data_IF_264706114472
#
_entry.id   IF_264706114472
#
_cell.length_a   1.000
_cell.length_b   1.000
_cell.length_c   1.000
_cell.angle_alpha   90.00
_cell.angle_beta   90.00
_cell.angle_gamma   90.00
#
_symmetry.space_group_name_H-M   'P 1'
#
loop_
_entity.id
_entity.type
_entity.pdbx_description
1 polymer ?
#
# COMPACT_ATOMS: atom_id res chain seq x y z
N UNK A 1 -23.46 -1.76 48.87
CA UNK A 1 -23.10 -0.79 48.02
C UNK A 1 -22.05 -1.14 46.99
N UNK A 2 -21.55 -1.78 46.82
CA UNK A 2 -20.52 -2.42 45.93
C UNK A 2 -21.08 -2.50 44.51
N UNK A 3 -22.02 -2.78 44.18
CA UNK A 3 -23.26 -3.35 42.91
C UNK A 3 -23.24 -1.94 42.18
N UNK A 4 -23.16 -0.74 42.86
CA UNK A 4 -23.37 0.93 42.00
C UNK A 4 -22.57 1.44 41.50
N UNK A 5 -21.41 0.87 42.33
CA UNK A 5 -20.02 1.18 41.59
C UNK A 5 -19.17 0.66 40.21
N UNK A 6 -19.67 -0.70 39.82
CA UNK A 6 -19.65 -1.24 38.65
C UNK A 6 -20.24 -0.46 37.71
N UNK A 7 -21.34 0.05 38.08
CA UNK A 7 -22.14 0.49 36.55
C UNK A 7 -21.43 1.92 36.45
N UNK A 8 -20.93 2.65 37.23
CA UNK A 8 -20.46 4.12 36.62
C UNK A 8 -18.84 3.89 35.73
N UNK A 9 -17.73 2.66 36.45
CA UNK A 9 -16.83 2.47 35.57
C UNK A 9 -16.82 2.37 34.24
N UNK A 10 -17.97 1.98 33.69
CA UNK A 10 -18.43 1.46 32.18
C UNK A 10 -18.20 3.00 31.31
N UNK A 11 -18.88 3.87 31.79
CA UNK A 11 -19.19 5.15 31.05
C UNK A 11 -17.97 6.14 31.11
N UNK A 12 -16.80 5.80 32.08
CA UNK A 12 -15.52 6.39 32.34
C UNK A 12 -14.51 5.85 31.03
N UNK A 13 -14.90 4.78 30.61
CA UNK A 13 -13.43 3.72 29.95
C UNK A 13 -13.91 4.04 28.75
N UNK A 14 -15.31 4.65 28.25
CA UNK A 14 -15.59 5.14 26.72
C UNK A 14 -15.26 6.43 25.82
N UNK A 15 -14.88 7.18 27.10
CA UNK A 15 -13.82 8.81 26.65
C UNK A 15 -12.52 8.95 26.61
N UNK A 16 -11.99 7.89 26.19
CA UNK A 16 -10.38 7.30 26.24
C UNK A 16 -10.68 7.09 24.27
N UNK A 17 -11.51 6.56 23.51
CA UNK A 17 -11.21 5.95 22.35
C UNK A 17 -11.32 6.87 21.82
N UNK A 18 -10.21 8.03 21.35
CA UNK A 18 -9.90 8.32 19.94
C UNK A 18 -9.55 7.55 19.11
N UNK A 19 -10.80 6.80 18.26
CA UNK A 19 -10.58 6.09 17.39
C UNK A 19 -10.13 7.19 16.24
N UNK A 20 -8.64 7.78 15.30
CA UNK A 20 -8.29 7.69 14.60
C UNK A 20 -7.86 7.12 13.75
N UNK A 21 -9.79 7.29 12.64
CA UNK A 21 -9.79 6.69 11.39
C UNK A 21 -9.50 7.47 10.38
N UNK A 22 -8.18 6.91 9.86
CA UNK A 22 -7.94 7.66 8.84
C UNK A 22 -9.20 7.47 7.48
N UNK A 23 -9.09 9.00 7.26
CA UNK A 23 -10.35 8.98 5.82
C UNK A 23 -9.37 8.66 4.49
N UNK A 24 -10.47 7.60 4.58
CA UNK A 24 -10.24 7.29 2.92
C UNK A 24 -11.36 7.46 1.87
N UNK A 25 -11.92 8.29 2.52
CA UNK A 25 -12.67 8.86 1.23
C UNK A 25 -12.05 9.85 0.98
N UNK A 26 -11.36 10.64 1.56
CA UNK A 26 -10.11 12.04 1.20
C UNK A 26 -9.29 11.24 0.34
N UNK A 27 -8.65 10.23 0.47
CA UNK A 27 -7.78 9.34 0.01
C UNK A 27 -8.08 8.90 -1.53
N UNK A 28 -9.72 8.31 -1.61
CA UNK A 28 -10.05 7.79 -3.18
C UNK A 28 -10.19 9.60 -3.29
N UNK A 29 -10.57 10.51 -3.19
CA UNK A 29 -10.64 12.19 -3.73
C UNK A 29 -9.25 11.94 -4.16
N UNK A 30 -7.73 12.15 -3.37
CA UNK A 30 -6.72 12.42 -4.06
C UNK A 30 -6.43 11.91 -4.87
N UNK A 31 -6.75 10.57 -5.23
CA UNK A 31 -6.31 9.28 -6.28
C UNK A 31 -6.99 9.81 -7.57
N UNK A 32 -7.98 10.53 -7.29
CA UNK A 32 -9.22 10.90 -8.86
C UNK A 32 -8.52 11.77 -9.06
N UNK A 33 -8.52 12.85 -8.14
CA UNK A 33 -7.04 14.08 -8.46
C UNK A 33 -5.58 14.20 -9.29
N UNK A 34 -5.45 13.07 -8.53
CA UNK A 34 -3.90 12.64 -9.33
C UNK A 34 -3.92 12.01 -10.49
N UNK A 35 -4.97 11.72 -11.14
CA UNK A 35 -5.48 11.03 -11.98
C UNK A 35 -5.81 12.24 -13.28
N UNK A 36 -6.80 12.98 -12.30
CA UNK A 36 -6.81 14.32 -13.41
C UNK A 36 -5.86 15.28 -13.98
N UNK A 37 -4.44 15.46 -12.83
CA UNK A 37 -3.70 15.80 -13.29
C UNK A 37 -2.38 14.77 -14.22
N UNK A 38 -2.71 13.82 -14.03
CA UNK A 38 -2.15 12.81 -15.11
C UNK A 38 -2.79 13.22 -16.73
N UNK A 39 -4.70 13.45 -16.50
CA UNK A 39 -4.89 13.37 -18.16
C UNK A 39 -4.51 15.03 -18.37
N UNK A 40 -4.51 16.03 -17.65
CA UNK A 40 -4.11 17.00 -17.75
C UNK A 40 -2.59 17.70 -18.67
N UNK A 41 -1.35 16.49 -18.40
CA UNK A 41 -0.44 16.49 -18.22
C UNK A 41 0.72 17.44 -17.11
N UNK A 42 0.07 17.42 -16.18
CA UNK A 42 0.32 18.10 -14.75
C UNK A 42 0.97 17.06 -13.99
N UNK A 43 2.41 16.62 -14.25
CA UNK A 43 2.95 15.35 -13.75
C UNK A 43 3.23 16.34 -11.83
N UNK A 44 3.50 17.30 -11.93
CA UNK A 44 4.09 17.90 -10.69
C UNK A 44 3.21 18.36 -9.81
N UNK A 45 2.16 18.64 -10.19
CA UNK A 45 1.12 18.50 -9.19
C UNK A 45 0.31 17.09 -8.91
N UNK A 46 0.51 16.47 -9.69
CA UNK A 46 0.09 14.76 -9.49
C UNK A 46 1.28 14.38 -8.40
N UNK A 47 2.59 14.37 -8.38
CA UNK A 47 3.38 14.10 -7.16
C UNK A 47 3.62 15.31 -5.98
N UNK A 48 3.20 16.16 -5.86
CA UNK A 48 2.50 16.65 -4.90
C UNK A 48 1.41 15.86 -4.49
N UNK A 49 0.10 15.60 -4.77
CA UNK A 49 -0.33 14.99 -4.38
C UNK A 49 -0.17 13.66 -4.21
N UNK A 50 0.69 13.28 -4.45
CA UNK A 50 0.74 11.65 -4.29
C UNK A 50 1.70 11.85 -2.75
N UNK A 51 2.47 12.87 -2.82
CA UNK A 51 3.85 13.02 -1.09
C UNK A 51 2.82 13.55 -0.16
N UNK A 52 1.41 14.08 -0.36
CA UNK A 52 0.81 14.20 0.55
C UNK A 52 -0.23 12.94 1.31
N UNK A 53 -0.39 11.92 -0.14
CA UNK A 53 -0.85 9.88 0.19
C UNK A 53 -0.18 9.53 0.77
N UNK A 54 1.44 9.53 0.63
CA UNK A 54 2.69 9.37 1.83
C UNK A 54 2.76 9.45 3.25
N UNK A 55 2.29 10.70 3.52
CA UNK A 55 2.28 11.25 4.63
C UNK A 55 1.06 11.11 5.65
N UNK A 56 0.14 11.38 5.12
CA UNK A 56 -1.53 11.39 5.64
C UNK A 56 -2.43 9.77 6.08
N UNK A 57 -1.46 8.88 5.17
CA UNK A 57 -1.98 6.80 5.10
C UNK A 57 -0.34 6.17 5.26
N UNK A 58 -1.28 5.29 6.21
CA UNK A 58 -0.08 4.33 6.67
C UNK A 58 -0.43 3.35 5.74
N UNK A 59 -1.44 2.91 4.75
CA UNK A 59 -1.64 1.91 4.22
C UNK A 59 -2.09 2.78 3.02
N UNK A 60 -1.61 2.35 1.76
CA UNK A 60 -1.53 3.00 0.65
C UNK A 60 -1.67 1.68 -0.52
N UNK A 61 -2.86 1.40 -0.84
CA UNK A 61 -2.91 0.30 -2.69
C UNK A 61 -1.97 0.54 -3.06
N UNK A 62 -1.38 -0.81 -3.12
CA UNK A 62 0.25 -1.52 -4.70
C UNK A 62 0.07 -0.84 -5.78
N UNK A 63 -1.51 -0.90 -6.62
CA UNK A 63 -1.46 0.11 -7.92
C UNK A 63 -0.90 1.15 -7.42
N UNK A 64 -1.48 1.82 -6.44
CA UNK A 64 -1.25 3.60 -6.20
C UNK A 64 0.60 3.73 -6.20
N UNK A 65 1.10 2.68 -5.44
CA UNK A 65 2.52 2.82 -5.45
C UNK A 65 3.25 2.88 -6.45
N UNK A 66 2.59 1.62 -7.18
CA UNK A 66 3.28 1.56 -8.85
C UNK A 66 2.82 3.28 -9.49
N UNK A 67 1.68 3.27 -9.79
CA UNK A 67 1.05 4.86 -9.99
C UNK A 67 2.19 6.22 -10.15
N UNK A 68 2.58 6.29 -8.74
CA UNK A 68 3.19 7.24 -8.06
C UNK A 68 4.90 6.97 -8.42
N UNK A 69 5.30 5.59 -8.22
CA UNK A 69 6.39 5.42 -9.17
C UNK A 69 6.60 5.80 -10.58
N UNK A 70 5.58 5.50 -11.39
CA UNK A 70 5.04 6.11 -12.67
C UNK A 70 5.38 7.36 -12.76
N UNK A 71 4.94 8.63 -12.01
CA UNK A 71 5.08 9.37 -12.14
C UNK A 71 6.64 10.09 -12.03
N UNK A 72 7.17 10.11 -10.73
CA UNK A 72 8.39 9.90 -10.71
C UNK A 72 9.56 9.55 -11.33
N UNK A 73 9.29 8.69 -11.87
CA UNK A 73 10.52 8.02 -13.46
C UNK A 73 9.74 9.21 -14.78
N UNK A 74 8.99 9.71 -15.17
CA UNK A 74 8.36 10.27 -15.81
C UNK A 74 9.15 11.87 -15.80
N UNK A 75 9.26 12.52 -14.34
CA UNK A 75 9.71 13.74 -13.99
C UNK A 75 11.08 13.41 -14.01
N UNK A 76 11.58 12.33 -13.81
CA UNK A 76 13.52 11.66 -13.74
C UNK A 76 13.31 11.97 -12.43
N UNK A 77 12.82 11.81 -11.11
CA UNK A 77 12.71 12.25 -9.85
C UNK A 77 13.16 11.26 -9.03
N UNK A 78 14.59 11.18 -9.03
CA UNK A 78 14.85 9.75 -8.53
C UNK A 78 15.35 9.33 -7.17
N UNK A 79 14.72 10.71 -6.37
CA UNK A 79 14.89 10.51 -4.75
C UNK A 79 13.50 9.94 -4.63
N UNK A 80 12.36 10.74 -5.53
CA UNK A 80 10.86 10.16 -5.25
C UNK A 80 10.94 9.04 -6.01
N UNK A 81 11.09 8.50 -6.68
CA UNK A 81 11.06 7.28 -7.39
C UNK A 81 11.52 5.73 -6.20
N UNK A 82 13.23 6.20 -5.52
CA UNK A 82 13.39 5.44 -4.70
C UNK A 82 12.27 5.02 -3.26
N UNK A 83 11.53 6.60 -3.16
CA UNK A 83 10.80 6.30 -1.74
C UNK A 83 9.41 5.24 -2.32
N UNK A 84 8.74 5.80 -3.41
CA UNK A 84 7.67 4.97 -3.94
C UNK A 84 8.23 3.40 -4.50
N UNK A 85 9.58 3.00 -5.19
CA UNK A 85 9.93 1.86 -5.05
C UNK A 85 10.18 0.82 -3.88
N UNK A 86 10.25 1.95 -2.76
CA UNK A 86 10.90 0.83 -1.52
C UNK A 86 9.12 0.72 -0.89
N UNK A 87 7.79 1.58 -1.26
CA UNK A 87 6.88 1.32 -0.67
C UNK A 87 6.32 0.35 -1.28
N UNK A 88 6.08 0.16 -2.50
CA UNK A 88 5.83 -1.03 -3.26
C UNK A 88 6.09 -2.13 -3.70
N UNK A 89 7.66 -2.35 -2.61
CA UNK A 89 7.67 -3.84 -2.43
C UNK A 89 7.03 -3.77 -0.88
N UNK A 90 7.04 -3.20 -0.51
CA UNK A 90 6.28 -3.55 1.02
C UNK A 90 5.23 -3.42 1.06
N UNK A 91 4.41 -2.97 0.04
CA UNK A 91 2.98 -3.64 -0.60
C UNK A 91 2.37 -4.55 -1.49
N UNK A 92 3.75 -5.29 -1.56
CA UNK A 92 3.88 -6.98 -2.29
C UNK A 92 3.85 -6.78 -3.71
N UNK A 93 4.56 -5.75 -4.32
CA UNK A 93 4.40 -5.59 -5.68
C UNK A 93 5.79 -6.67 -6.07
N UNK A 94 5.28 -7.81 -7.22
CA UNK A 94 6.31 -8.62 -6.85
C UNK A 94 7.31 -7.75 -8.32
N UNK A 95 9.05 -7.86 -8.35
CA UNK A 95 10.08 -7.72 -8.46
C UNK A 95 9.89 -7.53 -10.47
N UNK A 96 9.24 -8.65 -10.86
CA UNK A 96 9.10 -8.81 -12.07
C UNK A 96 8.06 -7.37 -13.02
N UNK A 97 7.59 -7.29 -11.82
CA UNK A 97 6.32 -5.84 -12.74
C UNK A 97 7.17 -4.30 -12.72
N UNK A 98 8.22 -4.07 -11.98
CA UNK A 98 8.98 -3.06 -12.40
C UNK A 98 9.88 -3.06 -13.44
N UNK A 99 10.32 -3.87 -13.73
CA UNK A 99 11.14 -4.66 -14.92
C UNK A 99 10.52 -4.39 -16.23
N UNK A 100 9.13 -4.98 -16.01
CA UNK A 100 8.34 -5.18 -17.09
C UNK A 100 7.30 -3.91 -17.71
N UNK A 101 7.71 -2.87 -17.15
CA UNK A 101 6.77 -1.45 -17.48
C UNK A 101 7.58 -0.85 -17.89
N UNK A 102 7.48 -0.06 -19.14
CA UNK A 102 8.18 0.39 -19.52
C UNK A 102 8.71 1.83 -18.82
N UNK A 103 7.54 2.47 -17.77
CA UNK A 103 8.24 3.19 -16.99
C UNK A 103 8.84 3.21 -15.93
N UNK A 104 8.03 2.36 -15.33
CA UNK A 104 8.83 2.20 -14.04
C UNK A 104 10.49 1.23 -13.66
N UNK A 105 11.20 0.76 -15.65
CA UNK A 105 12.08 -0.26 -15.72
C UNK A 105 13.50 1.24 -15.41
N UNK A 106 12.99 2.81 -15.67
CA UNK A 106 13.73 3.76 -15.55
C UNK A 106 14.26 3.63 -14.37
N UNK A 107 13.30 3.23 -13.14
CA UNK A 107 14.06 3.07 -11.55
C UNK A 107 15.05 2.60 -11.70
N UNK A 108 15.28 1.24 -12.43
CA UNK A 108 15.96 0.44 -12.07
C UNK A 108 17.42 0.78 -12.48
N UNK A 109 17.65 1.89 -13.39
CA UNK A 109 18.88 2.62 -13.78
C UNK A 109 19.33 3.62 -12.54
N UNK A 110 18.45 4.19 -11.76
CA UNK A 110 19.40 5.26 -10.69
C UNK A 110 19.82 4.39 -9.91
N UNK A 111 20.91 4.88 -9.41
CA UNK A 111 22.17 4.93 -8.53
C UNK A 111 21.03 4.90 -6.81
N UNK A 112 20.88 5.67 -6.44
CA UNK A 112 19.80 5.41 -5.44
C UNK A 112 18.45 4.14 -4.83
N UNK A 113 18.23 3.99 -6.01
CA UNK A 113 17.26 2.61 -5.89
C UNK A 113 18.13 1.23 -5.75
N UNK A 114 19.51 1.39 -6.55
CA UNK A 114 20.15 -0.18 -6.68
C UNK A 114 19.96 -0.83 -5.11
N UNK A 115 20.10 -0.24 -3.90
CA UNK A 115 20.18 -0.84 -2.86
C UNK A 115 18.60 -1.28 -2.20
N UNK A 116 17.23 -0.26 -2.94
CA UNK A 116 16.26 -1.11 -3.23
C UNK A 116 15.47 -1.97 -3.63
N UNK A 117 16.64 -2.85 -4.72
CA UNK A 117 16.72 -3.91 -5.68
C UNK A 117 16.84 -4.66 -4.66
N UNK A 118 18.03 -4.54 -4.53
CA UNK A 118 19.22 -5.81 -3.66
C UNK A 118 17.98 -6.21 -2.49
N UNK A 119 17.62 -5.33 -1.74
CA UNK A 119 16.57 -5.67 -0.68
C UNK A 119 15.67 -6.17 -0.90
N UNK A 120 14.84 -6.21 -1.81
CA UNK A 120 13.89 -6.73 -1.93
C UNK A 120 13.01 -8.08 -1.30
N UNK A 121 13.92 -9.02 -1.24
CA UNK A 121 13.74 -10.42 -0.64
C UNK A 121 12.89 -10.08 0.79
N UNK A 122 14.14 -8.99 1.07
CA UNK A 122 14.17 -8.52 2.43
C UNK A 122 12.30 -7.58 3.14
N UNK A 123 12.36 -6.86 2.12
CA UNK A 123 10.97 -6.23 2.03
C UNK A 123 9.74 -6.62 1.52
N UNK A 124 9.78 -7.84 0.56
CA UNK A 124 9.05 -8.48 0.45
C UNK A 124 8.63 -9.48 1.68
N UNK A 125 9.43 -9.92 2.75
CA UNK A 125 9.59 -10.49 3.46
C UNK A 125 8.51 -9.67 5.05
N UNK A 126 9.05 -8.74 4.68
CA UNK A 126 8.39 -7.83 5.90
C UNK A 126 6.94 -7.67 5.45
N UNK A 127 6.39 -7.70 4.16
CA UNK A 127 5.12 -7.42 3.55
C UNK A 127 4.21 -8.90 3.78
N UNK A 128 4.82 -9.74 4.01
CA UNK A 128 4.32 -11.39 4.18
C UNK A 128 4.06 -11.86 5.53
N UNK A 129 5.12 -10.75 6.50
CA UNK A 129 5.39 -11.30 8.07
C UNK A 129 3.78 -9.83 8.46
N UNK A 130 3.84 -8.83 7.89
CA UNK A 130 2.33 -8.07 8.14
C UNK A 130 1.12 -8.72 7.44
N UNK A 131 0.70 -9.87 6.31
CA UNK A 131 -0.05 -10.46 6.47
C UNK A 131 -0.12 -11.66 7.20
N UNK A 132 0.96 -12.22 7.44
CA UNK A 132 0.30 -13.26 8.53
C UNK A 132 -0.15 -13.31 9.88
N UNK A 133 0.87 -12.38 10.30
CA UNK A 133 0.18 -10.88 11.48
C UNK A 133 -1.40 -11.15 11.63
N UNK A 134 -1.91 -10.68 10.60
CA UNK A 134 -3.46 -10.57 10.41
C UNK A 134 -4.17 -11.83 10.42
N UNK A 135 -3.65 -12.54 9.68
CA UNK A 135 -4.25 -13.71 9.05
C UNK A 135 -4.35 -14.53 10.50
N UNK A 136 -3.52 -14.40 11.23
CA UNK A 136 -3.50 -15.72 12.43
C UNK A 136 -3.82 -15.06 13.45
N UNK A 137 -5.45 -15.07 13.30
CA UNK A 137 -6.62 -15.75 14.30
C UNK A 137 -6.63 -16.99 14.30
N UNK A 138 -6.51 -18.09 15.06
CA UNK A 138 -6.63 -19.38 15.18
C UNK A 138 -7.48 -20.06 14.18
N UNK A 139 -7.51 -19.71 12.48
CA UNK A 139 -7.92 -20.62 11.77
C UNK A 139 -8.22 -22.39 11.91
N UNK A 140 -9.12 -22.66 12.48
CA UNK A 140 -9.39 -23.79 12.83
C UNK A 140 -9.04 -24.32 11.04
N UNK A 141 -8.36 -25.13 11.08
CA UNK A 141 -7.35 -26.21 9.74
C UNK A 141 -8.46 -26.37 8.97
N UNK A 142 -8.27 -25.55 7.61
CA UNK A 142 -9.27 -25.95 6.67
C UNK A 142 -8.12 -26.98 5.28
N UNK A 143 -8.39 -28.15 5.22
CA UNK A 143 -6.84 -28.64 4.27
C UNK A 143 -7.51 -27.96 2.91
N UNK A 144 -5.79 -28.32 2.36
CA UNK A 144 -5.88 -27.27 1.37
C UNK A 144 -6.46 -28.18 -0.29
N UNK A 145 -6.70 -29.22 0.09
CA UNK A 145 -7.25 -30.05 -0.88
C UNK A 145 -8.29 -29.59 -2.11
N UNK A 146 -9.04 -28.22 -1.71
CA UNK A 146 -10.25 -28.15 -2.26
C UNK A 146 -9.93 -26.55 -2.85
N UNK A 147 -8.63 -25.89 -3.06
CA UNK A 147 -8.17 -24.67 -3.56
C UNK A 147 -8.09 -24.66 -5.28
N UNK A 148 -8.15 -26.05 -6.03
CA UNK A 148 -7.52 -26.41 -6.82
C UNK A 148 -8.56 -26.28 -8.01
N UNK A 149 -9.91 -26.25 -7.78
CA UNK A 149 -11.31 -26.33 -8.57
C UNK A 149 -11.71 -24.74 -9.05
N UNK A 150 -10.98 -24.18 -8.41
CA UNK A 150 -11.79 -22.56 -8.67
C UNK A 150 -11.16 -21.97 -9.95
N UNK A 151 -9.88 -21.79 -10.35
CA UNK A 151 -9.23 -21.13 -10.85
C UNK A 151 -8.86 -21.19 -12.73
N UNK A 152 -9.38 -22.74 -13.14
CA UNK A 152 -9.65 -22.92 -14.39
C UNK A 152 -11.04 -22.29 -15.19
N UNK A 153 -11.65 -21.10 -14.73
CA UNK A 153 -13.42 -20.66 -15.60
C UNK A 153 -13.38 -19.01 -15.64
N UNK A 154 -11.86 -18.72 -15.46
CA UNK A 154 -12.13 -17.38 -15.50
C UNK A 154 -11.16 -16.81 -16.63
N UNK A 155 -10.32 -17.77 -17.51
CA UNK A 155 -9.73 -17.03 -18.57
C UNK A 155 -10.03 -17.90 -19.77
N UNK A 156 -11.07 -17.94 -20.06
CA UNK A 156 -11.46 -17.99 -21.28
C UNK A 156 -13.29 -18.06 -21.34
N UNK A 157 -13.60 -16.86 -21.93
CA UNK A 157 -15.19 -16.15 -21.87
C UNK A 157 -15.06 -14.74 -22.58
#
# INVERSE_FOLDING_TARGET
MIRKLKILIIPLLSLFYSVNAQDYYRYQRLINAIDENIISNDLKSALAKTDTIYKDYDFIYARHCIKALQISCELNDSLKAEIWLKKAFLQGVPKWIIYHNEITKKATTYENTQQVLADYDVLNQQHLSKLNSKLCMPEKSIPFSNLFCGLAEIFIG
#
